data_IF_332964016066
#
_entry.id   IF_332964016066
#
_cell.length_a   1.000
_cell.length_b   1.000
_cell.length_c   1.000
_cell.angle_alpha   90.00
_cell.angle_beta   90.00
_cell.angle_gamma   90.00
#
_symmetry.space_group_name_H-M   'P 1'
#
loop_
_entity.id
_entity.type
_entity.pdbx_description
1 polymer ?
#
# COMPACT_ATOMS: atom_id res chain seq x y z
N UNK A 1 -18.66 -12.82 3.79
CA UNK A 1 -18.57 -11.58 4.49
C UNK A 1 -18.43 -12.30 6.03
N UNK A 2 -19.21 -12.99 6.48
CA UNK A 2 -19.24 -13.43 7.79
C UNK A 2 -18.03 -14.50 8.63
N UNK A 3 -17.55 -15.13 7.52
CA UNK A 3 -16.33 -15.89 8.27
C UNK A 3 -14.88 -14.90 8.12
N UNK A 4 -14.84 -13.91 7.41
CA UNK A 4 -14.01 -12.71 7.63
C UNK A 4 -14.58 -11.74 8.71
N UNK A 5 -15.56 -11.48 8.80
CA UNK A 5 -15.77 -10.68 10.34
C UNK A 5 -15.32 -11.69 11.64
N UNK A 6 -15.69 -12.84 11.55
CA UNK A 6 -15.51 -13.85 12.51
C UNK A 6 -14.05 -14.01 12.69
N UNK A 7 -12.84 -14.03 11.39
CA UNK A 7 -11.57 -14.02 11.82
C UNK A 7 -11.04 -12.59 12.35
N UNK A 8 -11.71 -11.77 12.34
CA UNK A 8 -11.13 -10.18 12.78
C UNK A 8 -11.44 -10.12 14.17
N UNK A 9 -12.45 -10.38 14.64
CA UNK A 9 -12.95 -10.75 16.06
C UNK A 9 -12.11 -11.97 16.41
N UNK A 10 -11.76 -12.47 16.26
CA UNK A 10 -10.81 -13.62 16.83
C UNK A 10 -9.60 -13.13 17.20
N UNK A 11 -9.32 -12.15 16.00
CA UNK A 11 -7.84 -11.47 15.87
C UNK A 11 -7.80 -10.41 16.99
N UNK A 12 -9.01 -9.76 17.43
CA UNK A 12 -9.36 -8.53 17.69
C UNK A 12 -9.21 -7.27 16.97
N UNK A 13 -8.92 -7.48 16.07
CA UNK A 13 -8.77 -6.65 14.73
C UNK A 13 -10.30 -5.62 14.54
N UNK A 14 -10.29 -4.63 14.81
CA UNK A 14 -11.51 -4.02 14.67
C UNK A 14 -11.56 -3.53 13.26
N UNK A 15 -12.85 -3.68 12.38
CA UNK A 15 -13.00 -3.57 10.74
C UNK A 15 -13.53 -2.31 11.45
N UNK A 16 -12.82 -1.40 10.23
CA UNK A 16 -12.77 0.01 9.92
C UNK A 16 -13.82 0.20 8.33
N UNK A 17 -14.89 0.69 7.60
CA UNK A 17 -15.62 1.07 6.48
C UNK A 17 -15.07 2.18 6.42
N UNK A 18 -15.27 3.01 5.37
CA UNK A 18 -14.80 4.26 4.57
C UNK A 18 -16.52 4.58 4.89
N UNK A 19 -16.95 5.88 5.58
CA UNK A 19 -18.14 6.68 5.34
C UNK A 19 -18.65 6.59 3.65
N UNK A 20 -20.27 6.62 3.77
CA UNK A 20 -20.58 6.36 2.16
C UNK A 20 -20.26 7.80 1.99
N UNK A 21 -19.78 7.90 0.61
CA UNK A 21 -19.74 9.33 -0.11
C UNK A 21 -18.54 9.78 0.44
N UNK A 22 -17.00 9.55 1.47
CA UNK A 22 -16.18 9.75 1.72
C UNK A 22 -15.23 9.18 1.50
N UNK A 23 -14.35 9.97 0.03
CA UNK A 23 -13.53 8.91 -0.73
C UNK A 23 -12.14 9.32 -0.28
N UNK A 24 -11.91 10.15 0.78
CA UNK A 24 -10.87 10.68 1.92
C UNK A 24 -9.87 9.79 2.35
N UNK A 25 -11.00 9.25 2.90
CA UNK A 25 -10.03 7.86 3.95
C UNK A 25 -9.23 6.56 2.70
N UNK A 26 -9.37 6.89 1.48
CA UNK A 26 -9.14 6.20 0.86
C UNK A 26 -8.03 6.85 -0.39
N UNK A 27 -8.01 7.59 -0.25
CA UNK A 27 -7.53 8.94 -1.12
C UNK A 27 -5.90 8.68 -1.61
N UNK A 28 -5.34 8.03 -0.28
CA UNK A 28 -3.78 7.43 0.31
C UNK A 28 -3.50 6.40 -0.86
N UNK A 29 -4.26 5.32 -0.55
CA UNK A 29 -3.82 3.98 -1.38
C UNK A 29 -4.13 3.85 -2.65
N UNK A 30 -5.18 4.98 -2.92
CA UNK A 30 -5.47 4.96 -4.23
C UNK A 30 -4.22 5.84 -5.06
N UNK A 31 -3.71 6.89 -4.42
CA UNK A 31 -2.12 7.34 -4.95
C UNK A 31 -1.07 6.57 -4.91
N UNK A 32 -1.48 5.79 -3.91
CA UNK A 32 -0.28 4.65 -4.09
C UNK A 32 0.16 3.95 -5.04
N UNK A 33 -1.59 3.32 -5.50
CA UNK A 33 -1.74 2.57 -6.45
C UNK A 33 -1.44 2.84 -7.62
N UNK A 34 -1.91 4.61 -8.15
CA UNK A 34 -1.60 4.88 -9.40
C UNK A 34 -0.07 4.95 -9.75
N UNK A 35 0.78 5.31 -8.61
CA UNK A 35 2.19 5.56 -8.71
C UNK A 35 2.74 4.18 -9.01
N UNK A 36 2.65 3.18 -8.13
CA UNK A 36 3.08 1.71 -8.33
C UNK A 36 2.69 1.29 -9.81
N UNK A 37 1.39 1.67 -10.66
CA UNK A 37 1.11 1.06 -11.91
C UNK A 37 1.96 1.95 -12.46
N UNK A 38 1.96 2.65 -12.58
CA UNK A 38 2.29 3.95 -13.61
C UNK A 38 4.64 3.78 -13.13
N UNK A 39 4.77 3.24 -12.43
CA UNK A 39 6.26 3.25 -12.52
C UNK A 39 6.77 1.98 -12.17
N UNK A 40 5.73 0.98 -12.20
CA UNK A 40 6.75 -0.46 -12.38
C UNK A 40 5.65 -1.04 -12.90
N UNK A 41 4.03 -1.27 -12.97
CA UNK A 41 3.85 -2.47 -13.16
C UNK A 41 3.06 -2.02 -14.89
N UNK A 42 3.00 -0.71 -15.33
CA UNK A 42 3.41 -0.53 -17.10
C UNK A 42 4.31 -0.49 -18.11
N UNK A 43 5.76 -0.32 -16.93
CA UNK A 43 7.06 -0.20 -17.48
C UNK A 43 7.51 -1.88 -17.62
N UNK A 44 7.18 -2.51 -16.73
CA UNK A 44 7.46 -3.93 -16.40
C UNK A 44 6.70 -5.34 -16.93
N UNK A 45 7.29 -5.92 -17.61
CA UNK A 45 6.56 -7.13 -18.52
C UNK A 45 6.93 -8.17 -17.32
N UNK A 46 6.07 -9.17 -16.77
CA UNK A 46 5.72 -10.11 -15.73
C UNK A 46 6.15 -11.67 -16.63
N UNK A 47 7.06 -12.43 -16.81
CA UNK A 47 7.04 -13.67 -17.26
C UNK A 47 6.33 -14.57 -16.72
N UNK A 48 5.60 -14.26 -15.57
CA UNK A 48 5.11 -15.49 -14.80
C UNK A 48 4.96 -14.69 -13.21
N UNK A 49 3.93 -14.97 -12.24
CA UNK A 49 3.17 -14.35 -11.22
C UNK A 49 4.17 -14.74 -9.82
N UNK A 50 5.68 -15.42 -10.29
CA UNK A 50 6.30 -15.18 -9.09
C UNK A 50 7.24 -14.38 -9.45
N UNK A 51 7.56 -14.17 -10.58
CA UNK A 51 8.60 -12.85 -10.79
C UNK A 51 7.70 -11.59 -10.32
N UNK A 52 6.24 -11.59 -11.03
CA UNK A 52 5.53 -10.03 -10.74
C UNK A 52 5.94 -9.91 -9.36
N UNK A 53 5.40 -11.16 -7.99
CA UNK A 53 5.69 -10.71 -7.22
C UNK A 53 6.87 -10.55 -6.33
N UNK A 54 8.16 -11.25 -6.91
CA UNK A 54 9.10 -10.33 -6.78
C UNK A 54 9.37 -9.19 -6.99
N UNK A 55 9.02 -8.74 -8.15
CA UNK A 55 9.46 -7.50 -8.70
C UNK A 55 8.55 -6.41 -7.90
N UNK A 56 7.23 -6.81 -7.66
CA UNK A 56 6.10 -5.80 -6.90
C UNK A 56 6.63 -5.94 -5.33
N UNK A 57 7.51 -7.05 -4.79
CA UNK A 57 8.44 -6.65 -3.49
C UNK A 57 9.02 -5.98 -3.15
N UNK A 58 10.04 -5.63 -4.31
CA UNK A 58 11.49 -5.03 -4.59
C UNK A 58 11.08 -3.67 -4.81
N UNK A 59 9.84 -3.36 -5.64
CA UNK A 59 9.45 -1.95 -5.83
C UNK A 59 8.98 -1.49 -4.42
N UNK A 60 8.34 -2.18 -3.78
CA UNK A 60 7.16 -1.75 -2.42
C UNK A 60 8.31 -1.52 -1.09
N UNK A 61 9.45 -2.43 -0.66
CA UNK A 61 9.95 -2.60 0.38
C UNK A 61 11.84 -2.04 -0.48
N UNK A 62 12.07 -2.02 -1.41
CA UNK A 62 13.41 -2.00 -1.54
C UNK A 62 13.37 -0.15 -2.14
N UNK A 63 12.40 0.37 -2.74
CA UNK A 63 12.09 1.53 -3.48
C UNK A 63 11.38 2.48 -2.48
N UNK A 64 9.83 1.73 -2.73
CA UNK A 64 9.08 2.79 -2.23
C UNK A 64 8.92 2.97 -1.04
N UNK A 65 8.66 2.75 -0.23
CA UNK A 65 8.88 2.82 1.35
C UNK A 65 10.10 3.36 2.12
N UNK A 66 11.68 2.96 1.13
CA UNK A 66 13.29 3.00 1.74
C UNK A 66 13.28 4.52 1.37
N UNK A 67 13.42 4.56 -0.21
CA UNK A 67 13.48 5.79 -0.46
C UNK A 67 12.77 6.64 -1.39
N UNK A 68 11.39 6.45 -1.46
CA UNK A 68 10.65 7.39 -2.50
C UNK A 68 10.19 8.44 -0.36
N UNK A 69 10.31 9.76 -1.38
CA UNK A 69 9.38 10.90 -0.57
C UNK A 69 8.80 11.46 -1.00
N UNK A 70 8.17 11.70 0.11
CA UNK A 70 6.31 12.00 0.01
C UNK A 70 6.39 13.86 0.71
N UNK A 71 5.83 14.65 0.06
CA UNK A 71 5.46 16.02 0.59
C UNK A 71 4.24 15.78 1.42
N UNK A 72 3.83 14.94 1.24
CA UNK A 72 2.73 15.12 2.53
C UNK A 72 2.87 14.78 3.66
N UNK A 73 4.19 14.04 3.79
CA UNK A 73 4.98 13.63 4.99
C UNK A 73 6.36 14.49 4.89
N UNK A 74 6.14 15.73 4.89
CA UNK A 74 7.42 16.85 5.00
C UNK A 74 8.89 16.06 4.55
N UNK A 75 8.78 15.69 2.64
CA UNK A 75 9.92 14.85 2.17
C UNK A 75 10.29 13.92 2.88
N UNK A 76 10.43 13.28 3.68
CA UNK A 76 10.28 11.47 4.39
C UNK A 76 9.70 10.25 3.81
N UNK A 77 10.74 9.39 3.83
CA UNK A 77 10.25 8.30 3.28
C UNK A 77 9.19 7.77 4.19
N UNK A 78 8.15 6.38 3.82
CA UNK A 78 6.90 5.80 4.44
C UNK A 78 8.13 5.35 5.51
N UNK A 79 8.92 4.87 5.50
CA UNK A 79 9.85 3.97 6.59
C UNK A 79 10.04 5.03 7.93
N UNK A 80 10.68 6.36 7.37
CA UNK A 80 11.13 7.42 8.31
C UNK A 80 9.87 7.73 9.07
N UNK A 81 9.22 8.05 8.86
CA UNK A 81 7.67 8.35 9.39
C UNK A 81 7.42 7.40 10.07
N UNK A 82 7.17 5.89 9.70
CA UNK A 82 6.60 4.87 10.79
C UNK A 82 7.76 4.62 11.82
N UNK A 83 8.97 4.25 11.56
CA UNK A 83 9.86 4.16 12.42
C UNK A 83 10.17 5.79 13.79
N UNK A 84 9.77 6.51 13.55
CA UNK A 84 10.14 7.65 14.43
C UNK A 84 8.35 8.03 14.24
N UNK A 85 7.03 6.94 14.86
CA UNK A 85 6.23 6.82 15.44
C UNK A 85 5.82 5.86 16.46
#
# INVERSE_FOLDING_TARGET
MKAYEERLCELGIAHSYSQKGYPYDNASIESFHAILKKEEVYQTVYPDFESAKQELFRYIEGWYNQNRIHSRINYLTPNQVEQGA
#
